data_IF_654897969025
#
_entry.id   IF_654897969025
#
_cell.length_a   1.000
_cell.length_b   1.000
_cell.length_c   1.000
_cell.angle_alpha   90.00
_cell.angle_beta   90.00
_cell.angle_gamma   90.00
#
_symmetry.space_group_name_H-M   'P 1'
#
loop_
_entity.id
_entity.type
_entity.pdbx_description
1 polymer ?
#
# COMPACT_ATOMS: atom_id res chain seq x y z
N UNK A 1 -8.83 -13.68 -18.88
CA UNK A 1 -8.13 -12.96 -19.90
C UNK A 1 -9.07 -11.83 -20.76
N UNK A 2 -9.84 -11.88 -20.66
CA UNK A 2 -10.86 -10.07 -21.31
C UNK A 2 -10.57 -9.46 -20.73
N UNK A 3 -10.52 -9.35 -19.16
CA UNK A 3 -10.38 -8.63 -18.37
C UNK A 3 -8.60 -7.58 -18.74
N UNK A 4 -7.80 -8.84 -18.58
CA UNK A 4 -6.34 -8.06 -18.58
C UNK A 4 -6.32 -7.40 -20.05
N UNK A 5 -6.89 -7.76 -21.33
CA UNK A 5 -6.81 -7.11 -22.55
C UNK A 5 -7.12 -5.97 -22.29
N UNK A 6 -8.43 -5.73 -21.86
CA UNK A 6 -9.13 -4.09 -21.47
C UNK A 6 -8.08 -3.45 -21.05
N UNK A 7 -7.70 -3.64 -19.54
CA UNK A 7 -6.75 -2.70 -18.89
C UNK A 7 -5.53 -2.17 -19.51
N UNK A 8 -5.35 -3.46 -20.28
CA UNK A 8 -3.74 -3.25 -21.57
C UNK A 8 -4.49 -2.00 -22.40
N UNK A 9 -5.65 -2.17 -23.25
CA UNK A 9 -5.89 -1.24 -24.05
C UNK A 9 -6.26 0.36 -23.69
N UNK A 10 -7.04 0.09 -22.56
CA UNK A 10 -7.30 1.49 -21.53
C UNK A 10 -6.06 2.08 -21.27
N UNK A 11 -4.30 1.13 -20.83
CA UNK A 11 -3.36 2.29 -20.70
C UNK A 11 -2.69 2.82 -21.72
N UNK A 12 -3.03 1.84 -23.07
CA UNK A 12 -2.59 2.51 -23.99
C UNK A 12 -3.27 3.70 -24.66
N UNK A 13 -4.32 4.08 -24.83
CA UNK A 13 -5.14 5.28 -24.67
C UNK A 13 -4.47 6.24 -23.95
N UNK A 14 -4.39 6.02 -23.01
CA UNK A 14 -3.85 6.95 -21.92
C UNK A 14 -2.44 7.37 -22.02
N UNK A 15 -1.77 6.13 -22.30
CA UNK A 15 -0.13 6.53 -23.09
C UNK A 15 0.36 7.24 -23.93
N UNK A 16 -0.91 6.98 -24.95
CA UNK A 16 -1.02 8.21 -26.40
C UNK A 16 -1.35 9.30 -26.06
N UNK A 17 -1.76 9.34 -24.76
CA UNK A 17 -2.05 11.24 -24.53
C UNK A 17 -1.09 11.34 -23.86
N UNK A 18 0.00 11.06 -23.61
CA UNK A 18 0.87 11.43 -22.55
C UNK A 18 1.31 11.12 -21.28
N UNK A 19 0.05 10.10 -21.01
CA UNK A 19 0.23 9.57 -19.55
C UNK A 19 1.70 8.87 -19.03
N UNK A 20 2.46 9.47 -18.12
CA UNK A 20 3.93 8.80 -17.78
C UNK A 20 3.59 7.59 -16.69
N UNK A 21 2.37 7.59 -16.26
CA UNK A 21 2.12 5.70 -15.32
C UNK A 21 1.20 5.85 -15.18
N UNK A 22 0.79 4.65 -14.21
CA UNK A 22 -0.48 4.52 -13.56
C UNK A 22 -0.41 3.87 -12.54
N UNK A 23 -1.41 3.75 -11.08
CA UNK A 23 -1.69 3.45 -10.00
C UNK A 23 -2.71 2.01 -10.53
N UNK A 24 -2.01 1.01 -9.84
CA UNK A 24 -2.83 -0.15 -10.27
C UNK A 24 -3.67 -0.04 -8.94
N UNK A 25 -5.07 0.48 -8.69
CA UNK A 25 -5.40 -0.28 -8.22
C UNK A 25 -6.35 -1.70 -7.38
N UNK A 26 -5.82 -2.01 -5.94
CA UNK A 26 -6.40 -3.07 -5.03
C UNK A 26 -5.51 -4.45 -6.01
N UNK A 27 -4.20 -4.30 -6.56
CA UNK A 27 -3.46 -5.40 -7.09
C UNK A 27 -4.10 -6.92 -7.05
N UNK A 28 -3.71 -7.18 -5.38
CA UNK A 28 -4.66 -8.91 -4.95
C UNK A 28 -5.69 -8.94 -5.73
N UNK A 29 -6.43 -8.18 -5.72
CA UNK A 29 -7.68 -8.73 -6.61
C UNK A 29 -7.68 -8.55 -8.27
N UNK A 30 -6.66 -7.84 -9.05
CA UNK A 30 -6.56 -8.37 -10.06
C UNK A 30 -5.88 -9.25 -10.50
N UNK A 31 -4.83 -9.80 -9.58
CA UNK A 31 -4.38 -11.25 -9.83
C UNK A 31 -4.89 -12.49 -9.32
N UNK A 32 -6.19 -12.47 -8.68
CA UNK A 32 -6.62 -13.32 -8.45
C UNK A 32 -7.51 -14.32 -9.38
N UNK A 33 -7.20 -15.69 -8.89
CA UNK A 33 -7.75 -16.31 -10.22
C UNK A 33 -9.05 -16.84 -10.24
N UNK A 34 -9.61 -16.40 -11.30
CA UNK A 34 -11.35 -16.96 -11.42
C UNK A 34 -11.43 -18.33 -11.23
N UNK A 35 -12.47 -18.40 -10.06
CA UNK A 35 -12.76 -19.43 -9.63
C UNK A 35 -12.27 -20.12 -8.86
N UNK A 36 -11.10 -19.21 -7.31
CA UNK A 36 -10.53 -19.74 -6.53
C UNK A 36 -11.61 -19.30 -5.61
N UNK A 37 -10.98 -19.88 -4.22
CA UNK A 37 -11.59 -20.23 -2.47
C UNK A 37 -11.56 -18.38 -2.99
N UNK A 38 -12.99 -17.81 -2.08
CA UNK A 38 -12.90 -16.76 -2.01
C UNK A 38 -12.30 -15.98 -0.64
N UNK A 39 -12.21 -16.99 0.34
CA UNK A 39 -11.89 -16.88 2.16
C UNK A 39 -9.98 -17.12 1.82
N UNK A 40 -9.86 -17.69 0.27
CA UNK A 40 -8.11 -17.70 0.38
C UNK A 40 -7.81 -18.09 -1.72
N UNK A 41 -7.89 -16.38 -1.78
CA UNK A 41 -7.80 -16.47 -3.33
C UNK A 41 -6.62 -16.96 -3.55
N UNK A 42 -6.50 -17.73 -4.61
CA UNK A 42 -4.98 -17.75 -5.31
C UNK A 42 -4.69 -16.41 -6.48
N UNK A 43 -3.59 -16.45 -6.64
CA UNK A 43 -3.10 -15.39 -6.92
C UNK A 43 -2.10 -16.02 -8.24
N UNK A 44 -2.46 -15.21 -9.59
CA UNK A 44 -1.54 -15.78 -10.49
C UNK A 44 -0.17 -14.35 -10.92
N UNK A 45 0.64 -14.25 -10.07
CA UNK A 45 1.61 -12.88 -9.33
C UNK A 45 1.88 -12.75 -11.53
N UNK A 46 2.19 -14.37 -12.40
CA UNK A 46 2.36 -13.81 -13.69
C UNK A 46 1.80 -12.59 -14.52
N UNK A 47 0.80 -12.11 -14.01
CA UNK A 47 -0.24 -10.92 -14.37
C UNK A 47 0.85 -9.80 -14.23
N UNK A 48 1.38 -9.44 -13.53
CA UNK A 48 2.12 -8.47 -13.01
C UNK A 48 3.46 -7.80 -13.79
N UNK A 49 4.26 -8.79 -14.35
CA UNK A 49 5.07 -8.82 -15.63
C UNK A 49 4.65 -8.59 -16.64
N UNK A 50 3.37 -9.00 -17.05
CA UNK A 50 3.28 -9.08 -18.08
C UNK A 50 1.99 -7.26 -19.05
N UNK A 51 1.72 -7.07 -17.28
CA UNK A 51 1.08 -5.45 -17.58
C UNK A 51 2.42 -4.72 -17.65
N UNK A 52 3.32 -4.74 -16.77
CA UNK A 52 4.72 -4.19 -16.72
C UNK A 52 5.21 -3.89 -18.83
N UNK A 53 5.02 -4.78 -18.71
CA UNK A 53 5.59 -5.34 -20.48
C UNK A 53 5.21 -4.42 -21.15
N UNK A 54 4.01 -5.06 -21.34
CA UNK A 54 2.69 -3.96 -22.08
C UNK A 54 2.94 -2.64 -22.47
N UNK A 55 2.70 -1.66 -21.19
CA UNK A 55 2.83 0.00 -20.85
C UNK A 55 4.89 0.18 -21.01
N UNK A 56 5.56 -1.03 -20.37
CA UNK A 56 6.43 -0.34 -21.23
C UNK A 56 6.96 -0.46 -22.73
N UNK A 57 6.31 -1.18 -23.45
CA UNK A 57 6.72 -1.44 -24.82
C UNK A 57 6.07 -0.34 -25.70
N UNK A 58 5.01 0.44 -24.98
CA UNK A 58 4.20 1.96 -25.36
C UNK A 58 5.05 2.82 -25.12
N UNK A 59 5.41 2.90 -23.57
CA UNK A 59 5.98 4.45 -23.19
C UNK A 59 7.26 3.88 -22.17
N UNK A 60 8.79 3.94 -22.48
CA UNK A 60 9.55 3.10 -21.94
C UNK A 60 9.88 3.39 -20.22
N UNK A 61 9.36 5.20 -20.44
CA UNK A 61 9.24 5.70 -19.14
C UNK A 61 8.78 5.68 -18.14
N UNK A 62 7.20 4.52 -18.66
CA UNK A 62 6.03 4.92 -17.81
C UNK A 62 6.41 4.14 -16.67
N UNK A 63 5.92 4.74 -15.73
CA UNK A 63 5.92 4.02 -14.18
C UNK A 63 4.42 3.42 -13.48
N UNK A 64 4.59 2.15 -12.77
CA UNK A 64 3.61 1.26 -12.49
C UNK A 64 3.82 1.75 -11.26
N UNK A 65 2.35 2.04 -10.14
CA UNK A 65 2.60 2.26 -8.81
C UNK A 65 1.30 0.75 -8.31
N UNK A 66 2.11 -0.10 -7.52
CA UNK A 66 1.15 -0.93 -7.31
C UNK A 66 0.46 -0.44 -5.89
N UNK A 67 -0.89 -0.46 -5.53
CA UNK A 67 -1.85 -0.43 -4.28
C UNK A 67 -2.07 -1.92 -4.16
N UNK A 68 -0.85 -2.21 -2.82
CA UNK A 68 -0.42 -3.63 -2.00
C UNK A 68 -0.77 -3.30 -0.92
N UNK A 69 -1.69 -4.29 -0.30
CA UNK A 69 -1.27 -4.25 1.63
C UNK A 69 -0.73 -5.84 1.91
N UNK A 70 0.26 -6.05 1.33
CA UNK A 70 0.69 -7.54 2.03
C UNK A 70 2.10 -7.31 2.97
N UNK A 71 2.22 -8.41 3.29
CA UNK A 71 3.33 -8.87 4.33
C UNK A 71 4.41 -8.91 3.78
N UNK A 72 5.05 -8.41 4.85
CA UNK A 72 6.94 -8.05 4.37
C UNK A 72 7.53 -9.05 3.41
N UNK A 73 7.14 -10.43 3.92
CA UNK A 73 7.50 -11.90 2.99
C UNK A 73 7.28 -11.78 1.49
N UNK A 74 5.81 -11.42 1.63
CA UNK A 74 5.13 -11.60 0.38
C UNK A 74 5.66 -10.31 -0.86
N UNK A 75 6.56 -9.26 -0.46
CA UNK A 75 6.69 -8.29 -1.49
C UNK A 75 7.60 -8.26 -2.33
N UNK A 76 8.56 -9.17 -2.60
CA UNK A 76 9.34 -9.39 -3.43
C UNK A 76 8.38 -10.96 -4.68
N UNK A 77 7.66 -10.95 -4.05
CA UNK A 77 6.42 -11.48 -5.32
C UNK A 77 5.76 -10.72 -6.16
N UNK A 78 5.60 -9.17 -5.37
CA UNK A 78 5.17 -8.17 -6.12
C UNK A 78 6.14 -7.23 -7.24
N UNK A 79 7.26 -7.05 -6.45
CA UNK A 79 8.08 -6.26 -7.52
C UNK A 79 9.13 -7.11 -8.48
N UNK A 80 8.92 -8.53 -8.34
CA UNK A 80 9.52 -9.75 -8.99
C UNK A 80 11.62 -10.02 -8.37
N UNK A 81 11.34 -10.81 -8.24
CA UNK A 81 12.75 -11.16 -7.86
C UNK A 81 14.17 -10.64 -8.56
N UNK A 82 13.34 -10.56 -9.66
CA UNK A 82 14.78 -9.79 -10.49
C UNK A 82 14.00 -8.36 -10.83
N UNK A 83 13.35 -7.77 -9.85
CA UNK A 83 12.58 -6.08 -10.26
C UNK A 83 11.49 -5.98 -11.46
N UNK A 84 11.22 -7.17 -12.16
CA UNK A 84 10.77 -7.29 -13.68
C UNK A 84 8.82 -7.09 -13.26
N UNK A 85 8.57 -7.54 -12.01
CA UNK A 85 7.16 -7.22 -11.54
C UNK A 85 6.40 -5.37 -11.34
N UNK A 86 6.94 -4.85 -10.85
CA UNK A 86 6.02 -3.48 -9.92
C UNK A 86 7.08 -2.59 -10.20
N UNK A 87 7.30 -1.33 -10.93
CA UNK A 87 8.36 -0.63 -10.38
C UNK A 87 8.24 0.40 -9.36
N UNK A 88 7.33 0.18 -8.62
CA UNK A 88 7.08 0.92 -7.23
C UNK A 88 5.69 0.56 -6.63
N UNK A 89 5.75 0.59 -5.10
CA UNK A 89 4.52 -0.28 -4.51
C UNK A 89 4.63 1.24 -3.00
N UNK A 90 3.14 1.13 -2.71
CA UNK A 90 2.69 1.91 -1.78
C UNK A 90 3.41 0.70 0.01
N UNK A 91 4.48 1.53 0.58
CA UNK A 91 4.70 0.73 1.85
C UNK A 91 3.53 0.76 3.19
N UNK A 92 2.71 -0.04 2.90
CA UNK A 92 1.41 0.06 3.87
C UNK A 92 2.03 -0.50 5.17
N UNK A 93 2.45 -1.42 5.46
CA UNK A 93 3.11 -2.29 6.60
C UNK A 93 3.97 -1.43 7.28
N UNK A 94 4.63 -0.28 6.81
CA UNK A 94 5.42 0.91 7.86
C UNK A 94 4.29 1.60 7.52
N UNK A 95 3.46 2.38 7.06
CA UNK A 95 2.72 2.95 7.61
C UNK A 95 1.93 3.07 8.91
N UNK A 96 1.65 1.47 9.36
CA UNK A 96 0.28 1.29 10.03
C UNK A 96 1.15 1.56 11.48
N UNK A 97 2.21 1.16 11.57
CA UNK A 97 3.21 1.29 12.46
C UNK A 97 4.02 2.77 12.94
N UNK A 98 3.96 3.37 11.71
CA UNK A 98 4.04 4.96 11.52
C UNK A 98 3.13 5.67 13.00
N UNK A 99 1.88 5.42 12.28
CA UNK A 99 1.27 5.87 13.18
C UNK A 99 0.79 5.37 14.68
N UNK A 100 0.92 4.44 14.85
CA UNK A 100 1.34 3.49 16.49
C UNK A 100 2.66 4.44 16.97
N UNK A 101 3.52 4.79 16.25
CA UNK A 101 4.99 5.43 16.58
C UNK A 101 4.51 7.29 16.95
N UNK A 102 3.58 7.56 15.92
CA UNK A 102 3.29 9.14 16.13
C UNK A 102 1.95 8.88 17.39
N UNK A 103 1.40 7.99 17.84
CA UNK A 103 0.52 7.91 18.65
C UNK A 103 1.13 7.47 20.31
N UNK A 104 2.14 7.05 20.20
CA UNK A 104 2.68 6.57 21.88
C UNK A 104 4.30 7.08 21.78
N UNK A 105 4.62 7.26 20.91
CA UNK A 105 5.81 7.87 21.04
C UNK A 105 7.09 6.86 20.68
N UNK A 106 6.73 5.39 20.77
CA UNK A 106 7.42 4.50 20.56
C UNK A 106 7.74 4.17 19.13
N UNK A 107 9.18 4.25 18.38
CA UNK A 107 9.44 4.24 17.43
C UNK A 107 9.85 3.06 17.17
N UNK A 108 9.93 2.01 17.80
CA UNK A 108 10.83 1.02 17.70
C UNK A 108 10.02 0.14 17.04
N UNK A 109 8.61 -0.34 16.96
CA UNK A 109 7.88 -1.33 15.84
C UNK A 109 8.22 -0.64 14.72
N UNK A 110 8.14 1.29 14.57
CA UNK A 110 8.44 1.35 13.23
C UNK A 110 9.65 1.07 12.35
N UNK A 111 10.98 1.30 13.58
CA UNK A 111 11.66 1.29 12.71
C UNK A 111 11.63 -0.62 12.23
N UNK A 112 11.58 -1.23 13.15
CA UNK A 112 11.56 -2.67 12.84
C UNK A 112 10.91 -2.75 11.31
N UNK A 113 9.46 -2.32 11.01
CA UNK A 113 8.94 -2.32 9.98
C UNK A 113 9.71 -1.60 8.53
N UNK A 114 10.32 -1.13 9.23
CA UNK A 114 11.66 -0.18 7.22
C UNK A 114 12.46 -1.32 7.56
N UNK A 115 13.04 -2.22 8.32
CA UNK A 115 13.90 -2.96 8.45
C UNK A 115 13.41 -4.30 7.59
N UNK A 116 12.10 -4.78 7.92
CA UNK A 116 11.83 -5.94 7.55
C UNK A 116 11.03 -5.86 6.11
N UNK A 117 10.77 -4.66 5.49
CA UNK A 117 10.85 -4.33 4.33
C UNK A 117 12.01 -3.80 3.64
N UNK A 118 12.99 -3.45 4.09
CA UNK A 118 13.69 -2.80 3.34
C UNK A 118 14.49 -3.39 2.48
N UNK A 119 14.72 -4.95 2.12
CA UNK A 119 14.73 -5.29 0.94
C UNK A 119 13.96 -5.50 -0.05
N UNK A 120 14.43 -4.55 -1.54
CA UNK A 120 13.87 -4.80 -2.73
C UNK A 120 14.56 -5.27 -3.80
N UNK A 121 14.47 -4.88 -5.33
CA UNK A 121 15.30 -5.19 -5.96
C UNK A 121 15.55 -3.95 -6.65
N UNK A 122 17.10 -3.15 -7.07
CA UNK A 122 17.72 -2.21 -7.12
C UNK A 122 16.59 -1.39 -8.29
N UNK A 123 16.26 -2.30 -9.11
CA UNK A 123 15.62 -1.06 -10.46
C UNK A 123 14.22 -0.90 -9.61
N UNK A 124 13.27 -1.04 -8.43
CA UNK A 124 12.13 -0.77 -7.45
C UNK A 124 12.17 -0.12 -6.61
N UNK A 125 10.71 0.76 -6.39
CA UNK A 125 11.21 2.22 -5.21
C UNK A 125 9.87 1.60 -4.39
N UNK A 126 10.32 2.20 -2.56
CA UNK A 126 9.06 2.20 -1.75
C UNK A 126 8.07 3.66 -2.43
N UNK A 127 6.92 3.73 -2.11
CA UNK A 127 6.03 4.86 -2.00
C UNK A 127 5.80 5.45 -0.42
N UNK A 128 6.79 5.95 0.25
CA UNK A 128 6.08 6.17 1.93
C UNK A 128 4.71 7.63 1.69
N UNK A 129 4.16 7.48 2.46
CA UNK A 129 2.85 8.01 1.84
C UNK A 129 2.68 8.42 4.03
N UNK A 130 1.45 9.53 4.63
CA UNK A 130 0.99 9.42 5.66
C UNK A 130 -0.44 9.20 5.07
N UNK A 131 -0.79 9.40 4.49
CA UNK A 131 -2.37 9.09 4.21
C UNK A 131 -3.00 9.20 2.84
N UNK A 132 -3.70 8.39 2.21
CA UNK A 132 -4.33 8.24 1.04
C UNK A 132 -6.00 8.64 0.96
N UNK A 133 -6.89 8.67 0.10
CA UNK A 133 -7.96 8.69 -0.32
C UNK A 133 -9.22 7.63 0.83
N UNK A 134 -8.46 6.57 1.08
CA UNK A 134 -9.24 5.28 2.04
C UNK A 134 -9.23 6.22 3.12
N UNK A 135 -9.48 4.88 4.41
CA UNK A 135 -9.12 5.16 5.83
C UNK A 135 -7.56 4.65 5.56
N UNK A 136 -7.06 5.00 7.23
CA UNK A 136 -5.92 4.39 7.53
C UNK A 136 -6.17 3.27 8.17
N UNK A 137 -5.40 2.45 7.58
CA UNK A 137 -5.25 0.93 7.99
C UNK A 137 -4.48 0.69 8.70
N UNK A 138 -4.85 0.01 10.12
CA UNK A 138 -3.80 -0.71 11.15
C UNK A 138 -4.59 -2.28 11.35
N UNK A 139 -4.92 -2.48 10.77
CA UNK A 139 -5.09 -4.39 10.48
C UNK A 139 -3.72 -5.27 10.57
N UNK A 140 -2.48 -4.53 10.71
CA UNK A 140 -1.07 -5.26 11.16
C UNK A 140 -0.98 -4.68 12.48
N UNK A 141 -1.77 -3.89 12.95
CA UNK A 141 -1.58 -3.55 14.33
C UNK A 141 -2.04 -4.48 15.18
N UNK A 142 -1.63 -5.05 16.45
CA UNK A 142 -2.46 -5.94 17.80
C UNK A 142 -3.54 -5.14 18.52
N UNK A 143 -5.10 -5.74 18.70
CA UNK A 143 -6.01 -4.54 19.45
C UNK A 143 -5.22 -4.01 20.34
N UNK A 144 -4.34 -4.36 21.02
CA UNK A 144 -3.53 -3.32 21.67
C UNK A 144 -3.11 -2.22 21.56
N UNK A 145 -2.34 -2.50 20.38
CA UNK A 145 -1.71 -0.96 19.80
C UNK A 145 -2.82 -0.34 19.03
N UNK A 146 -3.72 -1.13 18.01
CA UNK A 146 -4.76 -0.28 17.49
C UNK A 146 -5.48 0.53 18.27
N UNK A 147 -5.65 -0.18 19.53
CA UNK A 147 -7.01 1.04 20.46
C UNK A 147 -5.80 2.22 20.95
N UNK A 148 -4.57 1.90 21.12
CA UNK A 148 -4.03 3.13 21.65
C UNK A 148 -3.90 4.28 20.11
N UNK A 149 -4.19 4.06 19.13
CA UNK A 149 -4.30 4.77 18.22
C UNK A 149 -5.18 5.28 17.74
N UNK A 150 -6.06 3.92 18.25
CA UNK A 150 -8.00 4.89 18.04
C UNK A 150 -8.01 6.31 19.24
N UNK A 151 -7.35 5.83 20.43
CA UNK A 151 -6.91 6.95 21.74
C UNK A 151 -6.88 8.19 20.99
N UNK A 152 -5.83 8.36 20.05
CA UNK A 152 -5.33 9.25 19.78
C UNK A 152 -5.48 10.35 18.69
N UNK A 153 -6.43 9.36 17.52
CA UNK A 153 -6.29 10.00 16.18
C UNK A 153 -7.84 9.96 15.87
N UNK A 154 -8.44 8.90 16.56
CA UNK A 154 -10.31 8.47 16.57
C UNK A 154 -10.77 8.03 17.49
N UNK A 155 -11.17 8.64 18.58
CA UNK A 155 -11.75 8.85 19.84
C UNK A 155 -13.21 7.91 19.38
N UNK A 156 -13.62 8.69 18.62
CA UNK A 156 -15.12 8.45 18.66
C UNK A 156 -15.48 7.73 17.78
N UNK A 157 -16.43 6.37 18.29
CA UNK A 157 -16.61 5.04 16.91
C UNK A 157 -16.78 5.95 15.46
N UNK A 158 -17.50 7.09 15.76
CA UNK A 158 -17.81 7.41 14.25
C UNK A 158 -16.88 7.53 13.42
N UNK A 159 -14.96 8.23 13.86
CA UNK A 159 -14.26 8.45 12.99
C UNK A 159 -13.21 6.85 12.92
N UNK A 160 -13.91 5.44 13.46
CA UNK A 160 -13.61 4.39 13.28
C UNK A 160 -14.25 3.66 11.68
N UNK A 161 -13.66 3.40 10.99
CA UNK A 161 -13.92 1.92 10.20
C UNK A 161 -13.50 0.53 10.25
N UNK A 162 -14.46 -0.10 10.09
CA UNK A 162 -14.02 -1.76 9.88
C UNK A 162 -13.39 -2.35 11.07
N UNK A 163 -13.41 -1.93 12.26
CA UNK A 163 -12.60 -1.97 13.03
C UNK A 163 -11.19 -2.06 13.42
N UNK A 164 -11.25 -1.61 11.96
CA UNK A 164 -9.46 -1.95 11.71
C UNK A 164 -8.94 -0.41 11.16
N UNK A 165 -9.52 0.77 11.01
CA UNK A 165 -9.74 1.60 10.39
C UNK A 165 -9.76 2.94 10.84
N UNK A 166 -9.33 4.37 10.77
CA UNK A 166 -9.98 5.34 10.86
C UNK A 166 -9.85 6.44 9.74
N UNK A 167 -10.88 7.13 9.44
CA UNK A 167 -11.90 7.50 8.57
C UNK A 167 -11.41 9.51 8.70
N UNK A 168 -10.53 9.54 9.17
CA UNK A 168 -10.11 11.08 9.54
C UNK A 168 -8.70 11.64 8.44
N UNK A 169 -8.46 13.20 7.91
CA UNK A 169 -7.70 13.43 7.37
C UNK A 169 -7.22 13.82 8.37
N UNK A 170 -5.75 14.28 7.83
CA UNK A 170 -3.91 14.85 8.98
C UNK A 170 -4.72 16.17 8.33
N UNK A 171 -4.63 17.12 9.53
CA UNK A 171 -4.67 18.18 9.90
C UNK A 171 -3.83 18.76 11.08
N UNK A 172 -4.13 20.07 11.75
CA UNK A 172 -3.08 20.79 12.68
C UNK A 172 -4.07 19.91 13.98
N UNK A 173 -5.29 19.35 14.22
CA UNK A 173 -5.70 19.54 15.41
C UNK A 173 -5.12 17.72 15.59
N UNK A 174 -5.31 16.80 14.87
CA UNK A 174 -4.98 15.14 14.58
C UNK A 174 -3.53 14.79 14.49
N UNK A 175 -2.74 16.11 14.64
CA UNK A 175 -1.03 15.88 14.46
C UNK A 175 -0.86 16.84 16.36
N UNK A 176 -1.93 18.08 16.73
CA UNK A 176 -1.36 18.65 18.13
C UNK A 176 -0.93 17.75 19.02
N UNK A 177 -1.88 16.62 19.23
CA UNK A 177 -1.90 15.56 20.19
C UNK A 177 -0.78 14.84 20.95
N UNK A 178 -0.09 14.34 19.38
CA UNK A 178 1.35 14.17 19.72
C UNK A 178 2.73 15.31 20.49
N UNK A 179 2.96 17.06 19.92
CA UNK A 179 3.09 17.66 20.67
C UNK A 179 3.17 17.71 22.27
N UNK A 180 1.99 17.20 22.55
CA UNK A 180 1.47 17.54 24.08
C UNK A 180 2.16 16.33 24.84
N UNK A 181 2.12 15.03 24.52
CA UNK A 181 2.48 14.23 25.13
C UNK A 181 4.08 14.06 25.14
N UNK A 182 4.70 14.34 24.10
CA UNK A 182 6.23 14.57 23.78
C UNK A 182 7.25 15.17 24.82
N UNK A 183 6.70 15.81 25.77
CA UNK A 183 6.99 17.50 26.39
C UNK A 183 6.49 17.06 28.07
N UNK A 184 6.56 15.97 28.15
CA UNK A 184 6.39 14.77 29.59
C UNK A 184 7.31 13.78 29.61
#
# INVERSE_FOLDING_TARGET
MPSCLFMAESALYFCHQGVSGFQLDAVPFIIEKPGSDPDKPEHDLRIIPEIRRFVQWRNGEALILGEANVMPEENNDYFGQDGNGMHTMFNFYANQYLFYGLATGDIEPFKKALLDTREIPPTSQWMFFLRNHDEIDLGRLTDKQREKVYQQFGPEKNMQLYDRGIRRRLGPSTLSTCAKNARK
#
